data_IF_588780295786
#
_entry.id   IF_588780295786
#
_cell.length_a   1.000
_cell.length_b   1.000
_cell.length_c   1.000
_cell.angle_alpha   90.00
_cell.angle_beta   90.00
_cell.angle_gamma   90.00
#
_symmetry.space_group_name_H-M   'P 1'
#
loop_
_entity.id
_entity.type
_entity.pdbx_description
1 polymer ?
#
# COMPACT_ATOMS: atom_id res chain seq x y z
N UNK A 1 -28.70 -23.31 -1.14
CA UNK A 1 -29.59 -22.18 -0.58
C UNK A 1 -28.64 -20.22 -0.79
N UNK A 2 -29.62 -19.39 -0.45
CA UNK A 2 -29.26 -17.91 -0.58
C UNK A 2 -27.73 -17.99 -0.51
N UNK A 3 -27.22 -18.89 0.82
CA UNK A 3 -25.73 -18.58 1.21
C UNK A 3 -24.52 -19.07 0.29
N UNK A 4 -24.93 -20.49 -0.24
CA UNK A 4 -24.30 -20.85 -1.00
C UNK A 4 -23.95 -19.99 -2.48
N UNK A 5 -25.34 -19.56 -3.01
CA UNK A 5 -24.97 -18.60 -3.77
C UNK A 5 -24.24 -17.62 -4.08
N UNK A 6 -24.56 -16.50 -2.64
CA UNK A 6 -23.48 -15.50 -2.32
C UNK A 6 -22.08 -15.85 -2.29
N UNK A 7 -22.04 -17.12 -1.49
CA UNK A 7 -20.29 -16.98 -1.27
C UNK A 7 -19.89 -17.85 -2.99
N UNK A 8 -20.47 -18.21 -3.36
CA UNK A 8 -19.87 -18.82 -5.16
C UNK A 8 -19.96 -17.26 -6.06
N UNK A 9 -20.72 -16.32 -5.88
CA UNK A 9 -20.49 -14.99 -6.35
C UNK A 9 -19.52 -14.45 -6.17
N UNK A 10 -18.95 -14.63 -4.88
CA UNK A 10 -17.81 -13.86 -4.05
C UNK A 10 -16.68 -14.17 -4.77
N UNK A 11 -16.61 -15.63 -5.33
CA UNK A 11 -15.64 -16.53 -5.21
C UNK A 11 -15.54 -15.98 -6.68
N UNK A 12 -16.79 -15.97 -7.88
CA UNK A 12 -16.69 -15.79 -9.29
C UNK A 12 -15.74 -13.91 -9.27
N UNK A 13 -16.41 -13.28 -8.42
CA UNK A 13 -15.58 -11.73 -8.47
C UNK A 13 -13.90 -11.78 -8.42
N UNK A 14 -13.58 -12.65 -7.31
CA UNK A 14 -12.40 -12.80 -7.10
C UNK A 14 -11.44 -13.58 -7.71
N UNK A 15 -11.95 -14.60 -8.64
CA UNK A 15 -11.75 -14.96 -9.87
C UNK A 15 -11.55 -14.35 -10.93
N UNK A 16 -12.56 -13.65 -11.24
CA UNK A 16 -12.76 -12.59 -12.49
C UNK A 16 -11.45 -11.15 -12.11
N UNK A 17 -11.16 -10.91 -10.79
CA UNK A 17 -9.81 -9.62 -10.62
C UNK A 17 -8.70 -10.27 -10.64
N UNK A 18 -9.08 -11.65 -10.12
CA UNK A 18 -7.34 -12.42 -10.26
C UNK A 18 -7.13 -12.42 -11.86
N UNK A 19 -7.77 -13.15 -12.47
CA UNK A 19 -7.63 -13.69 -14.02
C UNK A 19 -7.14 -12.03 -14.64
N UNK A 20 -8.05 -11.23 -14.78
CA UNK A 20 -8.06 -9.68 -15.59
C UNK A 20 -6.35 -9.11 -14.56
N UNK A 21 -6.20 -9.02 -13.45
CA UNK A 21 -4.91 -8.37 -13.01
C UNK A 21 -3.94 -9.30 -13.42
N UNK A 22 -3.63 -10.58 -13.71
CA UNK A 22 -3.02 -11.33 -13.87
C UNK A 22 -2.72 -11.02 -15.53
N UNK A 23 -3.54 -10.84 -16.45
CA UNK A 23 -3.78 -10.41 -18.18
C UNK A 23 -3.43 -9.02 -17.84
N UNK A 24 -3.74 -8.21 -17.10
CA UNK A 24 -3.27 -6.78 -17.33
C UNK A 24 -1.46 -6.88 -17.03
N UNK A 25 -0.89 -7.74 -16.08
CA UNK A 25 0.24 -7.50 -15.35
C UNK A 25 1.00 -8.07 -16.83
N UNK A 26 1.21 -8.90 -17.07
CA UNK A 26 2.06 -8.96 -18.50
C UNK A 26 2.34 -8.35 -19.61
N UNK A 27 1.73 -7.48 -20.43
CA UNK A 27 1.00 -6.53 -20.90
C UNK A 27 2.39 -5.33 -20.51
N UNK A 28 1.83 -4.86 -18.97
CA UNK A 28 2.62 -3.37 -18.66
C UNK A 28 3.35 -3.93 -18.32
N UNK A 29 4.03 -5.33 -18.01
CA UNK A 29 5.35 -5.28 -17.95
C UNK A 29 6.29 -5.35 -19.17
N UNK A 30 5.51 -5.56 -19.92
CA UNK A 30 6.59 -5.47 -21.56
C UNK A 30 6.40 -3.84 -22.07
N UNK A 31 5.52 -3.17 -21.27
CA UNK A 31 5.56 -1.86 -21.45
C UNK A 31 6.68 -1.11 -20.67
N UNK A 32 6.77 -1.30 -19.39
CA UNK A 32 7.75 -1.15 -18.67
C UNK A 32 9.27 -1.10 -19.27
N UNK A 33 9.09 -2.27 -19.41
CA UNK A 33 10.85 -3.15 -20.05
C UNK A 33 10.83 -2.03 -20.99
N UNK A 34 10.50 -1.57 -22.23
CA UNK A 34 10.24 -1.42 -23.38
C UNK A 34 10.79 0.43 -23.37
N UNK A 35 10.36 0.96 -22.10
CA UNK A 35 10.54 2.04 -21.35
C UNK A 35 11.83 2.10 -20.93
N UNK A 36 12.03 1.20 -20.44
CA UNK A 36 13.59 1.30 -19.40
C UNK A 36 14.40 1.27 -20.85
N UNK A 37 14.48 0.36 -21.84
CA UNK A 37 15.33 0.17 -22.83
C UNK A 37 15.20 1.64 -23.52
N UNK A 38 14.18 2.50 -23.68
CA UNK A 38 14.03 3.62 -24.60
C UNK A 38 15.07 4.85 -23.67
N UNK A 39 15.16 4.56 -22.01
CA UNK A 39 15.62 5.63 -21.36
C UNK A 39 17.08 5.79 -21.45
N UNK A 40 17.63 4.13 -22.16
CA UNK A 40 19.07 4.26 -22.14
C UNK A 40 19.61 4.53 -23.71
N UNK A 41 18.45 5.41 -24.56
CA UNK A 41 18.76 5.30 -25.92
C UNK A 41 19.19 7.00 -25.60
N UNK A 42 20.03 7.78 -26.89
CA UNK A 42 20.00 8.84 -26.96
C UNK A 42 18.64 9.47 -27.76
N UNK A 43 18.37 10.36 -27.00
CA UNK A 43 17.19 11.09 -27.39
C UNK A 43 17.36 12.97 -26.98
N UNK A 44 16.03 13.35 -27.62
CA UNK A 44 16.00 15.17 -27.42
C UNK A 44 15.70 14.92 -25.93
N UNK A 45 15.84 16.10 -25.18
CA UNK A 45 15.28 16.69 -24.24
C UNK A 45 14.08 16.57 -24.22
N UNK A 46 12.88 16.72 -24.97
CA UNK A 46 11.49 16.54 -24.85
C UNK A 46 11.65 15.22 -25.35
N UNK A 47 11.84 14.29 -25.92
CA UNK A 47 11.56 13.10 -25.85
C UNK A 47 12.12 12.85 -24.78
N UNK A 48 13.09 12.72 -23.69
CA UNK A 48 13.05 12.11 -22.93
C UNK A 48 12.24 12.60 -21.68
N UNK A 49 11.49 13.90 -21.80
CA UNK A 49 10.47 14.54 -20.87
C UNK A 49 9.49 13.54 -20.92
N UNK A 50 9.28 13.01 -22.37
CA UNK A 50 7.66 12.58 -22.77
C UNK A 50 8.18 10.91 -21.74
N UNK A 51 8.87 10.14 -22.16
CA UNK A 51 9.54 9.03 -21.68
C UNK A 51 9.31 8.86 -20.33
N UNK A 52 9.77 9.95 -19.26
CA UNK A 52 9.99 10.33 -18.30
C UNK A 52 8.39 9.94 -17.76
N UNK A 53 7.36 10.84 -17.99
CA UNK A 53 5.89 10.80 -17.60
C UNK A 53 5.67 9.61 -18.52
N UNK A 54 5.66 8.67 -18.99
CA UNK A 54 5.36 7.26 -19.91
C UNK A 54 5.51 6.50 -18.89
N UNK A 55 7.14 6.47 -17.91
CA UNK A 55 7.20 5.71 -16.59
C UNK A 55 6.51 6.20 -15.54
N UNK A 56 6.43 6.69 -14.98
CA UNK A 56 5.63 7.43 -14.03
C UNK A 56 4.11 6.68 -14.03
N UNK A 57 3.47 6.82 -15.22
CA UNK A 57 1.98 6.73 -15.90
C UNK A 57 2.18 5.53 -15.65
N UNK A 58 2.98 4.46 -15.95
CA UNK A 58 3.14 2.95 -16.33
C UNK A 58 3.18 2.48 -14.77
N UNK A 59 4.00 3.27 -14.10
CA UNK A 59 4.21 2.21 -12.74
C UNK A 59 3.24 2.85 -11.54
N UNK A 60 2.57 3.58 -11.79
CA UNK A 60 1.34 3.99 -11.48
C UNK A 60 0.41 2.98 -11.58
N UNK A 61 -0.06 2.56 -13.23
CA UNK A 61 -0.77 1.62 -13.31
C UNK A 61 -0.54 0.07 -12.69
N UNK A 62 0.83 -0.28 -12.74
CA UNK A 62 1.23 -1.48 -12.41
C UNK A 62 1.09 -1.63 -10.79
N UNK A 63 1.46 -0.62 -10.03
CA UNK A 63 0.75 -0.07 -8.34
C UNK A 63 -1.20 -0.10 -8.53
N UNK A 64 -1.65 -0.08 -9.76
CA UNK A 64 -3.05 -0.06 -9.29
C UNK A 64 -3.17 -1.80 -9.50
N UNK A 65 -2.61 -1.91 -10.54
CA UNK A 65 -3.55 -3.40 -10.75
C UNK A 65 -2.73 -4.54 -9.60
N UNK A 66 -1.47 -4.00 -8.86
CA UNK A 66 -1.41 -4.87 -8.09
C UNK A 66 -2.49 -4.19 -6.78
N UNK A 67 -2.80 -3.06 -6.05
CA UNK A 67 -3.60 -2.88 -5.38
C UNK A 67 -5.02 -3.71 -5.46
N UNK A 68 -5.81 -3.51 -7.07
CA UNK A 68 -6.55 -4.53 -6.82
C UNK A 68 -6.98 -5.41 -6.82
N UNK A 69 -5.89 -6.47 -7.06
CA UNK A 69 -5.31 -8.20 -6.64
C UNK A 69 -5.45 -8.31 -5.29
N UNK A 70 -4.47 -7.41 -4.72
CA UNK A 70 -4.36 -7.40 -3.47
C UNK A 70 -5.32 -7.12 -2.49
N UNK A 71 -6.43 -6.29 -3.20
CA UNK A 71 -8.18 -6.19 -2.19
C UNK A 71 -8.85 -6.91 -3.20
N UNK A 72 -8.82 -7.97 -4.25
CA UNK A 72 -9.76 -9.17 -4.33
C UNK A 72 -9.31 -10.30 -3.42
N UNK A 73 -8.17 -10.63 -2.91
CA UNK A 73 -7.46 -11.54 -2.09
C UNK A 73 -7.58 -11.44 -0.89
N UNK A 74 -7.91 -10.22 -0.30
CA UNK A 74 -8.58 -9.42 1.12
C UNK A 74 -9.77 -9.68 1.29
N UNK A 75 -10.49 -10.33 0.36
CA UNK A 75 -12.14 -10.18 0.71
C UNK A 75 -12.23 -11.64 0.84
N UNK A 76 -11.32 -12.41 0.50
CA UNK A 76 -11.27 -13.74 0.35
C UNK A 76 -11.03 -14.20 1.87
N UNK A 77 -11.16 -14.66 2.55
CA UNK A 77 -10.58 -14.97 4.18
C UNK A 77 -9.91 -16.48 3.95
N UNK A 78 -9.98 -16.74 2.37
CA UNK A 78 -9.31 -18.34 2.82
C UNK A 78 -7.95 -18.69 2.36
N UNK A 79 -7.03 -17.81 2.47
CA UNK A 79 -5.42 -17.31 2.30
C UNK A 79 -4.96 -16.81 3.41
N UNK A 80 -5.06 -17.27 4.45
CA UNK A 80 -4.15 -16.56 5.76
C UNK A 80 -3.36 -17.23 5.61
N UNK A 81 -2.22 -17.30 5.39
CA UNK A 81 -0.71 -17.80 5.78
C UNK A 81 -0.11 -17.69 7.65
N UNK A 82 -0.89 -17.85 8.44
CA UNK A 82 -1.03 -17.05 9.85
C UNK A 82 0.37 -18.12 10.30
N UNK A 83 1.50 -17.30 10.80
CA UNK A 83 2.91 -17.84 11.05
C UNK A 83 3.19 -17.04 12.19
N UNK A 84 4.48 -17.50 13.61
CA UNK A 84 4.76 -16.49 14.19
C UNK A 84 6.06 -15.85 13.56
N UNK A 85 5.45 -14.60 13.68
CA UNK A 85 6.95 -13.41 13.15
C UNK A 85 6.74 -12.90 14.37
N UNK A 86 8.42 -11.84 13.81
CA UNK A 86 8.78 -10.76 15.32
C UNK A 86 7.97 -9.53 14.49
N UNK A 87 7.29 -8.82 14.89
CA UNK A 87 6.21 -7.41 14.94
C UNK A 87 7.51 -6.60 14.51
N UNK A 88 8.54 -6.69 15.20
CA UNK A 88 9.78 -5.60 15.21
C UNK A 88 10.61 -5.95 14.23
N UNK A 89 11.31 -6.77 14.11
CA UNK A 89 12.03 -7.58 12.89
C UNK A 89 11.36 -6.68 11.82
N UNK A 90 10.11 -7.30 11.43
CA UNK A 90 9.27 -7.10 10.26
C UNK A 90 8.92 -5.35 10.44
N UNK A 91 8.77 -4.57 10.90
CA UNK A 91 8.27 -3.26 11.23
C UNK A 91 9.72 -2.66 10.81
N UNK A 92 10.99 -3.26 10.54
CA UNK A 92 12.55 -2.04 10.90
C UNK A 92 12.71 -2.61 9.09
N UNK A 93 12.16 -4.35 8.89
CA UNK A 93 12.10 -4.26 7.73
C UNK A 93 11.64 -3.42 6.50
N UNK A 94 10.39 -3.41 7.05
CA UNK A 94 9.82 -2.68 5.43
C UNK A 94 9.99 -1.18 5.89
N UNK A 95 10.81 0.01 6.77
CA UNK A 95 10.99 0.99 6.94
C UNK A 95 12.76 0.91 5.93
N UNK A 96 13.59 0.02 6.42
CA UNK A 96 14.46 -0.26 5.61
C UNK A 96 13.95 -0.42 4.16
N UNK A 97 13.35 -1.16 3.46
CA UNK A 97 13.23 -1.63 2.37
C UNK A 97 12.30 -0.12 1.76
N UNK A 98 11.98 0.86 2.28
CA UNK A 98 11.49 2.39 1.74
C UNK A 98 12.16 3.58 2.45
N UNK A 99 13.62 3.04 2.40
CA UNK A 99 14.59 4.18 2.92
C UNK A 99 14.73 5.17 2.04
N UNK A 100 15.03 4.59 0.61
CA UNK A 100 14.88 5.69 -0.80
C UNK A 100 13.55 6.63 -1.24
N UNK A 101 12.41 5.74 -0.88
CA UNK A 101 11.31 6.64 -0.54
C UNK A 101 11.12 7.77 0.55
N UNK A 102 11.55 7.37 1.87
CA UNK A 102 11.76 8.55 2.77
C UNK A 102 12.72 9.56 2.80
N UNK A 103 13.79 9.14 2.11
CA UNK A 103 14.77 10.24 1.82
C UNK A 103 14.13 11.02 0.74
N UNK A 104 13.65 10.87 -0.63
CA UNK A 104 13.01 11.34 -1.50
C UNK A 104 11.71 12.22 -1.03
N UNK A 105 11.00 11.76 -0.30
CA UNK A 105 9.66 12.69 0.26
C UNK A 105 10.43 13.99 1.23
N UNK A 106 10.92 14.33 1.73
CA UNK A 106 12.08 15.30 2.21
C UNK A 106 10.85 14.99 3.76
N UNK A 107 10.84 14.10 3.89
CA UNK A 107 9.89 14.11 5.36
C UNK A 107 10.78 13.02 6.74
N UNK A 108 10.82 14.14 7.87
CA UNK A 108 11.72 13.05 8.62
C UNK A 108 10.68 12.03 9.17
N UNK A 109 11.38 10.91 9.24
CA UNK A 109 10.53 9.73 9.74
C UNK A 109 11.67 9.26 10.85
N UNK A 110 10.29 9.58 12.01
CA UNK A 110 10.87 9.06 13.40
C UNK A 110 10.15 7.65 14.05
N UNK A 111 11.40 7.09 14.54
CA UNK A 111 10.94 5.53 15.10
C UNK A 111 10.93 5.60 16.83
N UNK A 112 9.82 5.05 17.38
CA UNK A 112 9.72 4.70 18.66
C UNK A 112 9.17 3.40 19.09
N UNK A 113 10.35 2.57 18.34
CA UNK A 113 10.04 0.87 19.04
C UNK A 113 10.92 0.44 20.35
N UNK A 114 10.08 0.36 21.19
CA UNK A 114 10.35 0.23 22.52
C UNK A 114 10.94 -1.57 22.79
N UNK A 115 10.16 -2.32 21.86
CA UNK A 115 10.46 -3.65 22.37
C UNK A 115 11.60 -3.90 21.46
N UNK A 116 12.39 -5.09 22.52
CA UNK A 116 13.71 -5.60 21.48
C UNK A 116 12.71 -6.82 20.80
N UNK A 117 11.60 -7.35 21.03
CA UNK A 117 11.02 -8.74 20.54
C UNK A 117 9.27 -8.71 20.57
N UNK A 118 8.55 -8.40 19.69
CA UNK A 118 7.31 -8.78 19.88
C UNK A 118 6.81 -9.78 18.74
N UNK A 119 6.36 -10.98 19.41
CA UNK A 119 5.85 -11.96 18.47
C UNK A 119 4.45 -12.02 18.49
N UNK A 120 3.93 -12.37 17.17
CA UNK A 120 2.44 -12.34 16.41
C UNK A 120 2.80 -13.19 16.05
N UNK A 121 0.94 -14.19 16.03
CA UNK A 121 0.47 -14.65 15.09
C UNK A 121 -0.32 -14.36 14.07
N UNK A 122 0.19 -13.94 12.70
CA UNK A 122 -0.22 -13.29 11.79
C UNK A 122 0.43 -13.60 10.52
N UNK A 123 0.06 -13.19 9.01
CA UNK A 123 0.49 -13.19 8.07
C UNK A 123 1.37 -12.49 7.41
N UNK A 124 2.47 -12.35 7.22
CA UNK A 124 4.06 -11.64 7.50
C UNK A 124 3.78 -10.48 6.21
N UNK A 125 3.11 -11.51 5.14
CA UNK A 125 3.26 -10.92 3.40
C UNK A 125 1.61 -9.58 3.60
N UNK A 126 0.95 -10.25 4.27
CA UNK A 126 -0.36 -9.05 4.59
C UNK A 126 0.48 -7.97 5.76
N UNK A 127 0.62 -8.22 7.08
CA UNK A 127 1.30 -7.01 7.75
C UNK A 127 2.30 -5.91 7.38
N UNK A 128 3.45 -6.88 5.98
CA UNK A 128 4.22 -6.03 5.43
C UNK A 128 3.56 -4.59 4.11
N UNK A 129 2.62 -5.54 4.23
CA UNK A 129 1.81 -4.65 2.82
C UNK A 129 0.93 -3.22 3.52
N UNK A 130 0.48 -3.88 4.54
CA UNK A 130 -0.18 -2.75 5.66
C UNK A 130 0.60 -1.65 6.28
N UNK A 131 1.71 -2.10 6.57
CA UNK A 131 2.48 -1.15 6.65
C UNK A 131 3.23 -0.33 5.74
N UNK A 132 3.47 -1.15 4.99
CA UNK A 132 3.58 -0.34 3.55
C UNK A 132 2.62 1.10 2.88
N UNK A 133 1.37 0.30 3.07
CA UNK A 133 0.68 1.13 2.94
C UNK A 133 0.18 2.60 3.97
N UNK A 134 0.80 2.14 5.03
CA UNK A 134 0.04 2.97 6.01
C UNK A 134 1.84 4.76 6.09
N UNK A 135 2.55 4.01 5.95
CA UNK A 135 3.66 4.89 5.81
C UNK A 135 3.92 5.42 4.38
N UNK A 136 3.47 4.74 3.27
CA UNK A 136 3.40 5.66 2.10
C UNK A 136 2.29 6.94 2.14
N UNK A 137 0.76 6.12 2.81
CA UNK A 137 -0.21 7.46 3.40
C UNK A 137 0.54 8.65 3.99
N UNK A 138 1.33 8.22 5.10
CA UNK A 138 2.16 8.93 6.13
C UNK A 138 2.87 10.14 5.19
N UNK A 139 4.00 9.78 4.37
CA UNK A 139 4.92 10.21 3.38
C UNK A 139 4.45 11.58 2.47
N UNK A 140 3.07 10.72 2.10
CA UNK A 140 1.95 11.57 0.83
C UNK A 140 1.41 12.57 1.62
N UNK A 141 0.84 12.37 2.33
CA UNK A 141 -0.14 13.45 3.01
C UNK A 141 0.21 14.13 4.12
N UNK A 142 1.76 13.87 4.53
CA UNK A 142 2.39 15.43 5.75
C UNK A 142 2.46 16.36 4.96
N UNK A 143 1.62 17.22 5.79
CA UNK A 143 2.25 19.02 5.73
C UNK A 143 4.26 18.76 5.44
N UNK A 144 4.41 19.91 4.47
CA UNK A 144 5.78 20.22 4.61
C UNK A 144 6.41 20.41 6.05
N UNK A 145 7.92 20.13 6.12
CA UNK A 145 8.57 20.48 7.43
C UNK A 145 8.02 19.73 8.65
N UNK A 146 6.54 18.71 8.93
CA UNK A 146 6.50 18.03 9.69
C UNK A 146 7.08 16.76 9.54
N UNK A 147 7.22 16.08 10.72
CA UNK A 147 7.50 14.51 11.07
C UNK A 147 6.21 13.58 11.06
N UNK A 148 6.95 11.89 10.36
CA UNK A 148 6.56 11.23 10.67
C UNK A 148 6.65 10.24 11.66
N UNK A 149 5.72 9.84 12.66
CA UNK A 149 6.47 8.69 14.05
C UNK A 149 5.53 7.50 13.55
N UNK A 150 6.72 6.53 13.61
CA UNK A 150 6.24 5.26 13.72
C UNK A 150 6.83 4.35 14.84
N UNK A 151 5.68 4.18 15.85
CA UNK A 151 5.84 3.56 17.23
C UNK A 151 5.45 2.20 16.97
N UNK A 152 5.83 1.17 17.68
CA UNK A 152 5.54 -0.12 17.94
C UNK A 152 5.41 -0.12 19.50
N UNK A 153 4.49 -0.85 20.06
CA UNK A 153 3.98 -1.15 21.39
C UNK A 153 3.93 -2.43 21.74
N UNK A 154 4.21 -3.08 22.99
CA UNK A 154 4.09 -5.00 23.17
C UNK A 154 3.62 -4.46 24.09
N UNK A 155 2.60 -4.98 24.98
CA UNK A 155 2.05 -4.64 26.36
C UNK A 155 1.60 -6.55 26.64
N UNK A 156 2.38 -7.28 26.02
CA UNK A 156 2.09 -9.04 26.11
C UNK A 156 0.98 -9.48 26.16
N UNK A 157 0.03 -8.63 25.74
CA UNK A 157 -0.93 -8.99 25.44
C UNK A 157 -1.86 -8.64 23.98
N UNK A 158 -1.30 -7.41 23.49
CA UNK A 158 -1.73 -6.74 22.06
C UNK A 158 -0.04 -5.78 21.98
N UNK A 159 0.26 -6.04 20.75
CA UNK A 159 0.69 -5.69 19.71
C UNK A 159 0.60 -4.20 19.21
N UNK A 160 0.67 -3.02 19.13
CA UNK A 160 0.09 -2.32 18.53
C UNK A 160 1.59 -1.00 17.82
N UNK A 161 0.96 -1.30 16.34
CA UNK A 161 1.82 -0.44 15.68
C UNK A 161 1.19 0.68 14.88
N UNK A 162 1.84 1.80 15.20
CA UNK A 162 1.14 3.35 15.18
C UNK A 162 2.30 4.23 14.03
N UNK A 163 1.30 4.50 12.83
CA UNK A 163 1.88 5.57 12.17
C UNK A 163 1.30 6.91 12.45
N UNK A 164 2.05 7.79 12.47
CA UNK A 164 1.14 9.34 13.21
C UNK A 164 1.80 10.48 11.88
N UNK A 165 0.83 11.36 11.20
CA UNK A 165 1.78 12.65 10.31
C UNK A 165 0.99 13.76 10.96
N UNK A 166 1.39 14.93 10.46
CA UNK A 166 0.42 16.03 10.33
C UNK A 166 -0.17 16.18 8.76
N UNK A 167 -1.51 15.78 8.62
CA UNK A 167 -2.14 15.99 7.54
C UNK A 167 -2.03 17.55 6.95
N UNK A 168 -1.21 17.61 5.51
CA UNK A 168 -1.48 19.13 4.97
C UNK A 168 -2.68 19.36 4.54
N UNK A 169 -3.92 18.52 4.55
CA UNK A 169 -5.16 19.06 4.14
C UNK A 169 -5.63 18.85 5.56
N UNK A 170 -7.22 19.80 5.84
CA UNK A 170 -8.20 19.59 6.64
C UNK A 170 -8.49 18.38 6.23
N UNK A 171 -9.08 17.50 7.83
CA UNK A 171 -9.71 16.18 7.79
C UNK A 171 -10.81 16.27 8.28
N UNK A 172 -11.63 16.37 7.44
CA UNK A 172 -13.51 16.30 7.67
C UNK A 172 -13.90 14.94 7.07
N UNK A 173 -13.17 14.03 7.56
CA UNK A 173 -14.08 12.58 7.34
C UNK A 173 -14.01 12.32 8.72
N UNK A 174 -14.91 10.59 8.58
CA UNK A 174 -14.51 9.89 9.68
C UNK A 174 -13.49 8.68 9.57
N UNK A 175 -13.23 8.01 10.84
CA UNK A 175 -12.36 6.89 10.47
C UNK A 175 -12.77 5.53 9.51
N UNK A 176 -14.24 5.63 10.04
CA UNK A 176 -15.45 5.06 8.76
C UNK A 176 -14.89 5.07 6.80
N UNK A 177 -15.40 6.36 6.71
CA UNK A 177 -15.13 7.11 5.21
C UNK A 177 -14.12 6.97 4.69
N UNK A 178 -13.03 7.52 5.12
CA UNK A 178 -11.33 6.74 5.22
C UNK A 178 -10.89 5.88 5.09
N UNK A 179 -11.69 4.72 5.35
CA UNK A 179 -11.27 3.36 5.06
C UNK A 179 -12.14 2.75 3.56
N UNK A 180 -13.27 3.03 3.71
CA UNK A 180 -13.85 2.64 2.71
C UNK A 180 -13.10 2.50 0.97
N UNK A 181 -13.84 2.00 0.12
CA UNK A 181 -13.16 1.54 -1.05
C UNK A 181 -13.49 2.69 -1.85
N UNK A 182 -12.02 3.69 -2.61
CA UNK A 182 -12.29 4.53 -3.67
C UNK A 182 -12.52 5.82 -3.01
N UNK A 183 -12.72 6.70 -1.42
CA UNK A 183 -13.03 7.32 -1.08
C UNK A 183 -11.48 7.86 -1.17
N UNK A 184 -11.73 9.32 -1.58
CA UNK A 184 -10.66 10.38 -1.41
C UNK A 184 -11.72 11.58 -0.49
N UNK A 185 -10.43 12.01 -0.03
CA UNK A 185 -11.18 13.09 1.29
C UNK A 185 -11.42 14.03 -0.34
N UNK A 186 -12.22 14.99 -0.09
CA UNK A 186 -12.98 15.30 -1.11
C UNK A 186 -11.78 16.73 -1.92
N UNK A 187 -12.02 17.14 -2.77
CA UNK A 187 -11.34 18.49 -3.78
C UNK A 187 -9.58 18.46 -4.41
N UNK A 188 -9.11 17.27 -4.07
CA UNK A 188 -7.88 17.40 -4.66
C UNK A 188 -7.70 16.45 -5.92
N UNK A 189 -8.48 16.52 -7.23
CA UNK A 189 -8.37 15.73 -8.35
C UNK A 189 -6.89 15.94 -8.58
N UNK A 190 -5.82 16.69 -8.28
CA UNK A 190 -4.65 16.65 -8.24
C UNK A 190 -3.53 16.12 -7.79
N UNK A 191 -3.97 15.70 -6.54
CA UNK A 191 -3.22 14.83 -5.61
C UNK A 191 -3.08 13.46 -6.50
N UNK A 192 -1.79 12.83 -6.36
CA UNK A 192 -1.55 11.86 -6.22
C UNK A 192 -1.98 10.41 -5.63
N UNK A 193 -3.07 10.36 -5.50
CA UNK A 193 -3.74 9.13 -4.89
C UNK A 193 -4.81 7.73 -5.36
N UNK A 194 -5.06 6.85 -5.25
CA UNK A 194 -5.17 5.55 -5.44
C UNK A 194 -6.39 5.05 -4.68
N UNK A 195 -6.87 6.29 -3.49
CA UNK A 195 -7.93 5.63 -2.22
C UNK A 195 -8.23 4.23 -2.12
N UNK A 196 -6.70 3.60 -1.94
CA UNK A 196 -6.95 1.82 -1.98
C UNK A 196 -6.05 1.84 -0.63
N UNK A 197 -5.19 2.11 -0.43
CA UNK A 197 -4.26 2.19 0.41
C UNK A 197 -4.57 1.70 1.80
N UNK A 198 -5.89 2.56 1.92
CA UNK A 198 -6.06 2.45 3.66
C UNK A 198 -7.00 1.15 3.57
N UNK A 199 -8.14 0.66 2.57
CA UNK A 199 -9.29 -0.05 2.73
C UNK A 199 -8.24 -1.52 2.43
N UNK A 200 -7.29 -1.41 1.74
CA UNK A 200 -6.00 -2.58 1.69
C UNK A 200 -5.60 -2.78 3.10
N UNK A 201 -4.92 -1.98 3.62
CA UNK A 201 -4.46 -1.96 5.53
C UNK A 201 -5.21 -2.76 6.17
N UNK A 202 -6.64 -2.07 5.92
CA UNK A 202 -8.17 -2.61 7.08
C UNK A 202 -8.25 -3.79 6.42
N UNK A 203 -8.97 -4.10 5.08
CA UNK A 203 -8.58 -5.85 4.92
C UNK A 203 -8.21 -6.29 5.12
N UNK A 204 -6.74 -6.35 5.36
CA UNK A 204 -5.74 -7.40 5.21
C UNK A 204 -5.77 -7.38 7.31
N UNK A 205 -5.92 -6.30 7.97
CA UNK A 205 -5.56 -6.24 9.21
C UNK A 205 -6.66 -7.34 9.95
N UNK A 206 -8.12 -7.02 9.46
CA UNK A 206 -8.93 -7.41 9.63
C UNK A 206 -9.02 -9.45 9.62
N UNK A 207 -8.65 -10.00 8.42
CA UNK A 207 -8.10 -10.71 7.81
C UNK A 207 -6.60 -11.92 8.57
N UNK A 208 -5.75 -11.22 9.49
CA UNK A 208 -4.89 -11.49 10.17
C UNK A 208 -5.31 -11.76 11.65
#
# INVERSE_FOLDING_TARGET
TAVDKQVESERMKIELVTNVSHDLKTPLTSIISYIDLLSSEEMSPEAKDYVSIISQKSDRLKSMVSDLFDLAKASSHTDVESEKIDAVILTNQVIGDMSDRIALSGREVRTDIKANRAQVMADGKKIYRVLQNLIDNALKYSMEGTRVYISLKNDNKKTTISVKNISSEEMNFTPEEITERFTRGDKSRTTEGKGLGLSIAKSFTEAC
#
